data_IF_884671343168
#
_entry.id   IF_884671343168
#
_cell.length_a   1.000
_cell.length_b   1.000
_cell.length_c   1.000
_cell.angle_alpha   90.00
_cell.angle_beta   90.00
_cell.angle_gamma   90.00
#
_symmetry.space_group_name_H-M   'P 1'
#
loop_
_entity.id
_entity.type
_entity.pdbx_description
1 polymer ?
#
# COMPACT_ATOMS: atom_id res chain seq x y z
N UNK A 1 -31.39 -8.97 -25.57
CA UNK A 1 -30.75 -7.87 -24.11
C UNK A 1 -30.09 -9.03 -23.58
N UNK A 2 -28.30 -8.74 -24.08
CA UNK A 2 -27.25 -9.42 -23.52
C UNK A 2 -26.31 -8.62 -22.37
N UNK A 3 -26.69 -8.98 -20.92
CA UNK A 3 -25.87 -8.38 -20.32
C UNK A 3 -24.78 -9.02 -20.30
N UNK A 4 -23.90 -8.03 -20.60
CA UNK A 4 -22.31 -8.17 -20.58
C UNK A 4 -21.69 -7.89 -19.31
N UNK A 5 -20.96 -8.83 -18.91
CA UNK A 5 -20.59 -9.18 -17.68
C UNK A 5 -19.64 -8.12 -17.09
N UNK A 6 -19.76 -7.70 -16.26
CA UNK A 6 -18.57 -6.46 -16.29
C UNK A 6 -17.76 -6.79 -15.01
N UNK A 7 -16.36 -7.37 -15.93
CA UNK A 7 -15.63 -7.48 -15.09
C UNK A 7 -14.88 -6.99 -13.99
N UNK A 8 -15.40 -7.00 -12.57
CA UNK A 8 -15.13 -6.56 -11.33
C UNK A 8 -13.54 -5.90 -11.79
N UNK A 9 -13.12 -4.85 -11.98
CA UNK A 9 -11.73 -4.63 -12.03
C UNK A 9 -11.74 -4.63 -10.31
N UNK A 10 -11.13 -5.54 -9.22
CA UNK A 10 -11.01 -5.02 -8.18
C UNK A 10 -9.57 -4.37 -8.25
N UNK A 11 -9.66 -3.16 -8.25
CA UNK A 11 -8.96 -2.08 -8.16
C UNK A 11 -7.87 -2.39 -6.99
N UNK A 12 -7.03 -2.89 -6.80
CA UNK A 12 -5.89 -3.34 -5.94
C UNK A 12 -5.26 -2.47 -5.61
N UNK A 13 -5.52 -1.19 -3.87
CA UNK A 13 -4.68 -0.29 -4.26
C UNK A 13 -3.55 -0.68 -3.79
N UNK A 14 -2.74 -0.61 -5.20
CA UNK A 14 -1.14 -1.10 -4.88
C UNK A 14 -0.85 -0.01 -4.39
N UNK A 15 0.02 0.60 -3.52
CA UNK A 15 0.54 2.13 -3.53
C UNK A 15 1.67 2.25 -4.35
N UNK A 16 1.56 3.45 -5.03
CA UNK A 16 2.27 3.48 -6.07
C UNK A 16 4.02 4.26 -5.24
N UNK A 17 4.01 4.40 -4.54
CA UNK A 17 5.06 5.01 -3.64
C UNK A 17 5.18 5.19 -1.82
N UNK A 18 5.87 5.01 -1.24
CA UNK A 18 6.24 4.81 0.08
C UNK A 18 5.51 5.66 1.13
N UNK A 19 5.89 6.97 0.19
CA UNK A 19 5.18 8.13 1.12
C UNK A 19 3.70 7.42 1.02
N UNK A 20 2.93 7.10 -0.17
CA UNK A 20 1.02 6.97 -0.33
C UNK A 20 0.90 5.77 0.45
N UNK A 21 1.80 4.29 0.72
CA UNK A 21 1.57 3.13 1.34
C UNK A 21 1.32 3.85 2.97
N UNK A 22 2.64 4.75 3.19
CA UNK A 22 2.48 5.43 4.88
C UNK A 22 0.93 6.33 5.06
N UNK A 23 0.81 7.05 4.07
CA UNK A 23 -0.42 7.74 4.34
C UNK A 23 -1.51 6.97 4.72
N UNK A 24 -1.68 5.55 3.55
CA UNK A 24 -3.14 5.07 3.56
C UNK A 24 -2.82 4.03 4.99
N UNK A 25 -1.83 3.71 5.60
CA UNK A 25 -1.80 3.02 6.87
C UNK A 25 -2.06 3.65 8.13
N UNK A 26 -1.88 5.35 8.14
CA UNK A 26 -1.70 6.08 8.63
C UNK A 26 -3.66 6.12 8.94
N UNK A 27 -4.03 6.61 7.62
CA UNK A 27 -5.85 6.71 7.33
C UNK A 27 -6.55 5.83 7.47
N UNK A 28 -5.94 4.40 7.45
CA UNK A 28 -6.44 3.02 8.50
C UNK A 28 -6.49 3.56 9.38
N UNK A 29 -5.56 3.69 9.89
CA UNK A 29 -5.21 3.19 11.41
C UNK A 29 -4.24 4.01 12.17
N UNK A 30 -4.02 5.11 12.56
CA UNK A 30 -2.62 6.14 13.26
C UNK A 30 -2.02 5.75 14.06
N UNK A 31 -2.81 4.97 15.16
CA UNK A 31 -2.28 4.24 16.25
C UNK A 31 -1.48 3.18 16.46
N UNK A 32 -1.47 2.61 14.90
CA UNK A 32 -0.78 1.54 14.58
C UNK A 32 0.80 1.47 14.14
N UNK A 33 1.75 1.90 14.35
CA UNK A 33 2.56 2.35 14.57
C UNK A 33 3.61 1.41 13.76
N UNK A 34 3.36 0.04 14.43
CA UNK A 34 4.51 -0.87 13.85
C UNK A 34 3.82 -1.23 12.29
N UNK A 35 2.27 -1.44 12.10
CA UNK A 35 2.01 -1.61 10.75
C UNK A 35 2.46 -0.47 10.32
N UNK A 36 2.26 0.86 10.17
CA UNK A 36 2.99 1.80 9.69
C UNK A 36 4.25 1.76 8.96
N UNK A 37 4.78 1.44 9.98
CA UNK A 37 6.26 1.55 9.62
C UNK A 37 6.78 -0.08 8.60
N UNK A 38 5.94 -0.93 8.85
CA UNK A 38 6.09 -2.36 8.25
C UNK A 38 6.37 -1.77 6.69
N UNK A 39 7.43 -2.63 6.12
CA UNK A 39 7.66 -2.59 4.56
C UNK A 39 6.21 -3.58 4.16
N UNK A 40 5.60 -3.11 2.71
CA UNK A 40 4.90 -4.05 2.27
C UNK A 40 5.38 -4.90 2.10
N UNK A 41 4.69 -6.45 1.69
CA UNK A 41 4.75 -7.87 1.39
C UNK A 41 5.37 -7.98 0.39
N UNK A 42 6.76 -8.41 0.36
CA UNK A 42 7.37 -8.57 -1.07
C UNK A 42 8.15 -7.56 -1.22
N UNK A 43 8.33 -6.00 -1.11
CA UNK A 43 9.62 -4.66 -0.74
C UNK A 43 10.68 -5.85 0.27
N UNK A 44 11.92 -4.89 -0.49
CA UNK A 44 13.09 -5.05 0.45
C UNK A 44 13.53 -4.56 1.24
N UNK A 45 13.73 -5.22 2.16
CA UNK A 45 14.04 -4.36 3.83
C UNK A 45 14.80 -3.21 3.15
N UNK A 46 15.98 -3.69 2.94
CA UNK A 46 17.43 -2.88 2.56
C UNK A 46 17.23 -1.77 2.19
N UNK A 47 16.45 -1.60 0.56
CA UNK A 47 15.66 -0.59 0.18
C UNK A 47 14.47 0.15 0.98
N UNK A 48 13.90 -0.31 1.30
CA UNK A 48 12.75 0.73 2.41
C UNK A 48 13.60 1.30 3.14
N UNK A 49 14.93 0.73 4.21
CA UNK A 49 15.35 1.49 4.97
C UNK A 49 15.79 2.63 4.24
N UNK A 50 16.75 2.45 3.06
CA UNK A 50 17.27 3.28 2.61
C UNK A 50 16.03 4.00 2.16
N UNK A 51 15.48 4.14 1.29
CA UNK A 51 14.11 5.30 1.40
C UNK A 51 13.91 5.71 2.38
N UNK A 52 13.70 5.58 3.97
CA UNK A 52 13.61 6.40 5.05
C UNK A 52 14.60 7.50 5.47
N UNK A 53 15.94 6.98 4.56
CA UNK A 53 16.99 8.05 4.73
C UNK A 53 16.86 9.06 3.92
N UNK A 54 16.21 8.76 2.97
CA UNK A 54 16.28 10.08 1.61
C UNK A 54 15.48 10.83 1.84
#
# INVERSE_FOLDING_TARGET
MVMAEGTAVLRRNRPGTKAQYIQQNIRADCSNIDKILEPPEGQDEGVWKYEHLR
#
